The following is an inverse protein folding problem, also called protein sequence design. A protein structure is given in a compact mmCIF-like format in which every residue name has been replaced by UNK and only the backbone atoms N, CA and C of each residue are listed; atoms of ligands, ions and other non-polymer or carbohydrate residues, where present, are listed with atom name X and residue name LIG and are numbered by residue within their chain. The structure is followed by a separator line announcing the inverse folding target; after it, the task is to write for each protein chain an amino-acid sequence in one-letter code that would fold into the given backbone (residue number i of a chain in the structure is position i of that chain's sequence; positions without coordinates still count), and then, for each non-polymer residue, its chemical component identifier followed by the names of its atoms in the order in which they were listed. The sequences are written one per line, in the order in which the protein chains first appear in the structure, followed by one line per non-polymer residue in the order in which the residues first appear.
data_IF_568592482503
#
_entry.id   IF_568592482503
#
_cell.length_a   1.000
_cell.length_b   1.000
_cell.length_c   1.000
_cell.angle_alpha   90.00
_cell.angle_beta   90.00
_cell.angle_gamma   90.00
#
_symmetry.space_group_name_H-M   'P 1'
#
loop_
_entity.id
_entity.type
_entity.pdbx_description
1 polymer ?
#
# COMPACT_ATOMS: atom_id res chain seq x y z
N UNK A 1 -8.50 -47.96 29.71
CA UNK A 1 -7.47 -47.89 29.08
C UNK A 1 -8.15 -47.46 27.90
N UNK A 2 -7.68 -46.53 26.84
CA UNK A 2 -6.26 -45.52 27.14
C UNK A 2 -6.39 -44.18 27.45
N UNK A 3 -5.92 -43.10 27.69
CA UNK A 3 -6.20 -41.64 27.88
C UNK A 3 -4.73 -41.23 27.09
N UNK A 4 -4.73 -40.73 25.95
CA UNK A 4 -3.54 -39.96 25.37
C UNK A 4 -4.30 -38.45 25.22
N UNK A 5 -3.68 -37.74 25.71
CA UNK A 5 -3.27 -35.87 25.84
C UNK A 5 -2.81 -35.68 24.61
N UNK A 6 -2.49 -34.75 23.61
CA UNK A 6 -1.89 -33.96 23.13
C UNK A 6 -1.87 -32.58 23.33
N UNK A 7 -1.37 -31.59 24.07
CA UNK A 7 -1.56 -30.34 24.19
C UNK A 7 -0.35 -29.91 23.93
N UNK A 8 -0.12 -29.70 22.52
CA UNK A 8 1.43 -28.90 22.26
C UNK A 8 0.63 -26.89 22.22
N UNK A 9 0.72 -26.22 23.58
CA UNK A 9 0.77 -25.26 23.77
C UNK A 9 2.14 -24.55 23.09
N UNK A 10 1.89 -23.90 22.20
CA UNK A 10 3.19 -23.06 21.09
C UNK A 10 3.50 -21.87 21.76
N UNK A 11 4.04 -21.76 22.98
CA UNK A 11 4.13 -20.48 23.44
C UNK A 11 4.97 -19.61 22.84
N UNK A 12 4.52 -18.42 22.04
CA UNK A 12 5.67 -17.80 21.55
C UNK A 12 5.63 -16.28 22.57
N UNK A 13 6.52 -16.23 23.05
CA UNK A 13 6.94 -14.80 23.86
C UNK A 13 7.26 -13.80 23.18
N UNK A 14 6.86 -12.95 23.52
CA UNK A 14 7.25 -11.55 22.47
C UNK A 14 8.06 -10.80 23.32
N UNK A 15 9.61 -11.14 22.75
CA UNK A 15 10.46 -10.80 23.76
C UNK A 15 11.02 -8.90 22.64
N UNK A 16 10.80 -8.16 23.78
CA UNK A 16 11.11 -6.73 23.88
C UNK A 16 12.43 -6.40 23.00
N UNK A 17 12.74 -5.84 22.60
CA UNK A 17 13.94 -4.68 21.33
C UNK A 17 15.18 -5.22 22.87
N UNK A 18 15.97 -5.34 22.77
CA UNK A 18 17.24 -4.84 23.37
C UNK A 18 17.90 -3.27 23.12
N UNK A 19 18.01 -2.94 24.31
CA UNK A 19 18.22 -1.50 24.40
C UNK A 19 19.85 -1.27 24.14
N UNK A 20 20.31 -0.64 22.62
CA UNK A 20 21.50 -0.97 22.50
C UNK A 20 22.54 0.21 23.76
N UNK A 21 23.06 -0.66 23.97
CA UNK A 21 24.98 0.52 24.50
C UNK A 21 25.72 -0.08 24.34
N UNK A 22 27.12 0.63 23.78
CA UNK A 22 28.54 0.44 23.50
C UNK A 22 28.83 0.58 21.74
N UNK A 23 29.24 1.69 21.44
CA UNK A 23 30.03 1.57 20.37
C UNK A 23 31.08 0.59 19.58
N UNK A 24 30.89 0.01 18.36
CA UNK A 24 32.08 -0.37 17.72
C UNK A 24 31.70 -0.06 16.14
N UNK A 25 32.85 1.11 15.86
CA UNK A 25 32.24 1.26 14.84
C UNK A 25 32.82 0.36 13.38
N UNK A 26 32.32 -0.12 12.34
CA UNK A 26 32.38 -0.64 11.53
C UNK A 26 31.99 -0.18 10.20
N UNK A 27 33.39 0.14 9.82
CA UNK A 27 33.26 0.92 8.25
C UNK A 27 32.36 0.09 7.04
N UNK A 28 31.87 0.92 6.15
CA UNK A 28 31.58 0.79 4.95
C UNK A 28 32.15 -0.02 3.92
N UNK A 29 31.55 -0.86 3.55
CA UNK A 29 32.40 -1.53 2.18
C UNK A 29 31.43 -1.74 1.06
N UNK A 30 31.55 -0.83 -0.06
CA UNK A 30 31.41 -1.67 -1.15
C UNK A 30 31.34 -2.88 -1.60
N UNK A 31 29.65 -3.52 -2.10
CA UNK A 31 30.14 -4.62 -2.98
C UNK A 31 30.76 -4.87 -4.24
N UNK A 32 31.85 -5.43 -3.85
CA UNK A 32 32.41 -5.80 -5.46
C UNK A 32 32.00 -6.99 -6.34
N UNK A 33 32.64 -7.03 -7.54
CA UNK A 33 31.40 -8.09 -8.03
C UNK A 33 32.03 -10.05 -7.91
N UNK A 34 32.59 -10.40 -7.03
CA UNK A 34 33.60 -11.71 -6.86
C UNK A 34 32.46 -13.24 -6.52
N UNK A 35 31.50 -12.59 -5.64
CA UNK A 35 30.40 -13.70 -5.38
C UNK A 35 29.28 -14.67 -6.25
N UNK A 36 29.17 -14.11 -7.45
CA UNK A 36 28.09 -14.73 -7.98
C UNK A 36 28.79 -15.40 -9.54
N UNK A 37 28.59 -16.21 -9.96
CA UNK A 37 28.47 -17.27 -11.10
C UNK A 37 28.22 -16.10 -12.62
N UNK A 38 28.82 -16.53 -13.50
CA UNK A 38 28.45 -15.41 -14.58
C UNK A 38 27.27 -15.92 -15.17
N UNK A 39 26.32 -15.74 -15.78
CA UNK A 39 25.10 -15.94 -16.54
C UNK A 39 25.63 -16.49 -17.84
N UNK A 40 24.89 -17.81 -18.33
CA UNK A 40 25.28 -18.60 -19.21
C UNK A 40 24.70 -17.95 -20.79
N UNK A 41 24.38 -16.65 -21.09
CA UNK A 41 23.68 -16.04 -21.60
C UNK A 41 24.40 -14.11 -21.77
N UNK A 42 25.10 -14.24 -20.69
CA UNK A 42 25.95 -12.84 -20.64
C UNK A 42 24.95 -11.60 -21.33
N UNK A 43 25.34 -10.69 -21.55
CA UNK A 43 24.76 -9.34 -21.90
C UNK A 43 23.33 -9.62 -23.28
N UNK A 44 23.28 -11.19 -23.67
CA UNK A 44 22.17 -11.09 -24.01
C UNK A 44 21.30 -12.07 -23.42
N UNK A 45 20.94 -11.98 -22.10
CA UNK A 45 20.04 -12.69 -20.92
C UNK A 45 19.09 -11.35 -21.26
N UNK A 46 18.07 -12.66 -22.11
CA UNK A 46 16.55 -12.22 -21.50
C UNK A 46 15.85 -12.35 -20.26
N UNK A 47 16.37 -13.00 -19.35
CA UNK A 47 15.66 -13.08 -17.84
C UNK A 47 16.30 -11.59 -16.82
N UNK A 48 15.23 -11.10 -16.95
CA UNK A 48 15.06 -9.92 -15.98
C UNK A 48 14.76 -9.70 -14.52
N UNK A 49 14.63 -10.91 -13.61
CA UNK A 49 14.07 -11.03 -12.39
C UNK A 49 15.23 -11.09 -11.30
N UNK A 50 14.74 -10.08 -10.67
CA UNK A 50 15.54 -9.77 -9.73
C UNK A 50 16.30 -10.50 -9.13
N UNK A 51 15.76 -11.83 -8.71
CA UNK A 51 16.36 -13.41 -8.47
C UNK A 51 17.36 -13.77 -9.11
N UNK A 52 17.45 -13.36 -10.68
CA UNK A 52 18.33 -14.22 -11.30
C UNK A 52 19.32 -13.16 -11.48
N UNK A 53 19.34 -11.42 -11.05
CA UNK A 53 20.18 -11.02 -10.72
C UNK A 53 21.11 -11.03 -9.26
N UNK A 54 20.55 -11.76 -8.83
CA UNK A 54 20.92 -12.30 -7.32
C UNK A 54 21.87 -13.02 -7.34
N UNK A 55 21.48 -14.25 -8.56
CA UNK A 55 21.75 -15.45 -8.53
C UNK A 55 23.03 -15.67 -9.34
N UNK A 56 23.42 -14.48 -10.20
CA UNK A 56 24.15 -14.44 -11.77
C UNK A 56 24.23 -13.33 -12.31
N UNK A 57 25.79 -12.93 -12.48
CA UNK A 57 26.03 -11.57 -12.64
C UNK A 57 26.54 -11.63 -14.28
N UNK A 58 26.30 -9.74 -15.14
CA UNK A 58 26.40 -10.03 -16.04
C UNK A 58 27.65 -8.63 -16.63
N UNK A 59 28.00 -8.71 -17.71
CA UNK A 59 29.56 -7.95 -17.98
C UNK A 59 29.22 -6.67 -18.28
N UNK A 60 27.65 -6.37 -18.84
CA UNK A 60 27.02 -5.01 -18.89
C UNK A 60 26.68 -4.26 -17.47
N UNK A 61 27.24 -5.22 -16.48
CA UNK A 61 26.66 -4.35 -15.02
C UNK A 61 27.66 -3.26 -14.63
N UNK A 62 28.59 -2.94 -15.95
CA UNK A 62 29.88 -1.86 -15.84
C UNK A 62 29.52 -0.24 -16.68
N UNK A 63 28.65 -1.01 -17.24
CA UNK A 63 27.77 0.74 -17.82
C UNK A 63 26.55 1.10 -17.84
N UNK A 64 26.24 1.41 -16.42
CA UNK A 64 25.06 1.42 -15.95
C UNK A 64 25.28 2.97 -14.94
N UNK A 65 26.35 3.63 -15.37
CA UNK A 65 26.72 5.46 -15.10
C UNK A 65 26.13 6.00 -15.92
N UNK A 66 25.06 6.66 -15.65
CA UNK A 66 23.98 7.44 -16.26
C UNK A 66 22.91 6.68 -17.03
N UNK A 67 21.53 6.70 -16.02
CA UNK A 67 21.30 7.83 -15.58
C UNK A 67 20.51 7.70 -13.67
N UNK A 68 21.27 8.44 -12.77
CA UNK A 68 19.73 7.81 -11.69
C UNK A 68 18.26 8.27 -12.01
N UNK A 69 17.13 7.84 -11.86
CA UNK A 69 16.47 7.66 -12.42
C UNK A 69 15.80 9.09 -12.76
N UNK A 70 15.96 10.15 -14.09
CA UNK A 70 15.85 11.34 -14.32
C UNK A 70 14.81 11.67 -13.38
N UNK A 71 15.08 12.81 -12.33
CA UNK A 71 14.44 13.28 -11.36
C UNK A 71 13.11 13.64 -12.00
N UNK A 72 11.93 12.28 -12.14
CA UNK A 72 10.71 12.84 -12.40
C UNK A 72 9.97 13.95 -12.25
N UNK A 73 11.14 14.83 -13.03
CA UNK A 73 10.29 16.31 -12.86
C UNK A 73 9.36 16.57 -11.93
N UNK A 74 9.04 17.09 -11.68
CA UNK A 74 8.20 17.14 -10.00
C UNK A 74 6.78 17.33 -10.41
N UNK A 75 6.26 15.97 -10.81
CA UNK A 75 4.69 16.03 -11.40
C UNK A 75 4.12 15.78 -10.50
N UNK A 76 3.15 17.28 -10.23
CA UNK A 76 2.20 16.98 -8.97
C UNK A 76 1.33 15.81 -8.84
N UNK A 77 1.57 14.78 -7.69
CA UNK A 77 0.73 13.77 -8.03
C UNK A 77 -0.75 14.00 -8.47
N UNK A 78 -1.66 13.37 -9.07
CA UNK A 78 -2.88 13.74 -9.30
C UNK A 78 -3.30 14.70 -10.20
N UNK A 79 -2.13 15.30 -10.80
CA UNK A 79 -2.13 16.11 -11.79
C UNK A 79 -2.78 15.94 -13.12
N UNK A 80 -3.27 16.78 -14.05
CA UNK A 80 -3.59 16.03 -15.22
C UNK A 80 -5.15 15.26 -14.65
N UNK A 81 -5.29 13.91 -15.42
CA UNK A 81 -6.49 13.32 -14.95
C UNK A 81 -5.73 12.71 -14.05
N UNK A 82 -4.84 12.21 -13.40
CA UNK A 82 -4.57 11.63 -12.42
C UNK A 82 -4.20 10.18 -11.93
N UNK A 83 -4.34 10.00 -13.36
CA UNK A 83 -4.06 8.52 -13.59
C UNK A 83 -2.96 7.85 -14.38
N UNK A 84 -2.32 6.85 -13.33
CA UNK A 84 -1.30 6.39 -13.58
C UNK A 84 -1.46 4.67 -14.09
N UNK A 85 -0.40 4.12 -14.61
CA UNK A 85 0.25 2.36 -14.61
C UNK A 85 1.48 2.43 -13.90
N UNK A 86 1.26 1.12 -13.04
CA UNK A 86 2.47 0.85 -11.84
C UNK A 86 3.55 0.58 -12.64
N UNK A 87 4.53 1.02 -12.35
CA UNK A 87 5.71 1.26 -13.04
C UNK A 87 6.30 -0.55 -12.92
N UNK A 88 6.29 -0.75 -13.77
CA UNK A 88 7.74 -2.69 -13.83
C UNK A 88 8.59 -2.25 -14.33
N UNK A 89 9.92 -2.67 -13.48
CA UNK A 89 11.00 -2.44 -13.80
C UNK A 89 11.89 -3.25 -15.40
N UNK A 90 12.18 -2.64 -16.13
CA UNK A 90 13.00 -2.92 -17.20
C UNK A 90 11.80 -3.19 -18.62
N UNK A 91 10.56 -2.35 -18.02
CA UNK A 91 9.43 -1.74 -19.21
C UNK A 91 9.68 -0.68 -19.81
N UNK A 92 9.55 -0.29 -20.94
CA UNK A 92 9.38 1.22 -21.63
C UNK A 92 8.15 1.43 -21.14
N UNK A 93 7.44 2.46 -21.12
CA UNK A 93 6.30 2.85 -21.02
C UNK A 93 6.05 4.67 -21.83
N UNK A 94 6.01 4.98 -22.87
CA UNK A 94 6.68 5.69 -24.13
C UNK A 94 6.05 7.31 -22.77
N UNK A 95 4.84 7.34 -23.18
CA UNK A 95 4.45 8.89 -23.24
C UNK A 95 2.97 8.71 -21.74
N UNK A 96 2.86 7.22 -21.45
CA UNK A 96 2.45 6.78 -20.29
C UNK A 96 2.79 7.17 -18.74
N UNK A 97 2.08 7.85 -18.66
CA UNK A 97 2.42 8.01 -17.03
C UNK A 97 2.35 7.13 -16.05
N UNK A 98 3.78 6.84 -15.08
CA UNK A 98 4.02 5.95 -14.41
C UNK A 98 4.54 6.13 -12.82
N UNK A 99 3.99 5.20 -11.94
CA UNK A 99 4.35 5.53 -10.05
C UNK A 99 4.18 4.36 -10.01
N UNK A 100 5.16 4.43 -8.55
CA UNK A 100 5.52 3.14 -7.85
C UNK A 100 4.82 3.20 -6.21
N UNK A 101 4.41 2.20 -5.89
CA UNK A 101 4.06 2.57 -3.95
C UNK A 101 4.63 3.27 -3.48
N UNK A 102 6.00 2.80 -3.33
CA UNK A 102 7.18 4.10 -2.97
C UNK A 102 6.94 5.23 -2.94
N UNK A 103 6.35 5.68 -4.48
CA UNK A 103 6.43 6.76 -4.69
C UNK A 103 4.96 7.44 -4.49
N UNK A 104 4.02 6.84 -4.32
CA UNK A 104 2.62 7.07 -3.37
C UNK A 104 3.05 7.35 -2.38
N UNK A 105 3.32 6.83 -1.95
CA UNK A 105 3.92 6.91 0.16
C UNK A 105 5.21 7.65 0.27
N UNK A 106 5.72 8.27 -0.58
CA UNK A 106 6.96 9.14 -0.21
C UNK A 106 6.29 10.34 0.42
N UNK A 107 7.43 10.94 1.13
CA UNK A 107 7.54 12.03 2.02
C UNK A 107 7.76 13.07 1.74
N UNK A 108 8.06 13.66 -0.07
CA UNK A 108 7.75 14.36 -0.47
C UNK A 108 6.26 14.97 -1.24
N UNK A 109 5.73 13.92 -0.71
CA UNK A 109 4.24 14.18 -0.93
C UNK A 109 3.16 14.69 0.42
N UNK A 110 4.42 15.25 1.22
CA UNK A 110 3.36 15.82 2.81
C UNK A 110 4.07 14.88 3.70
N UNK A 111 3.89 15.83 4.75
CA UNK A 111 4.21 14.64 6.51
C UNK A 111 2.74 14.00 6.77
N UNK A 112 2.68 12.91 6.69
CA UNK A 112 1.77 11.82 6.49
C UNK A 112 1.34 11.96 7.83
N UNK A 113 0.18 12.21 8.55
CA UNK A 113 -0.55 11.98 9.94
C UNK A 113 -1.08 10.54 10.07
N UNK A 114 -1.95 10.50 9.41
CA UNK A 114 -2.30 8.45 9.51
C UNK A 114 -3.00 8.00 7.79
N UNK A 115 -2.93 6.75 7.89
CA UNK A 115 -3.43 6.28 6.35
C UNK A 115 -4.72 5.33 6.99
N UNK A 116 -5.87 5.13 5.83
CA UNK A 116 -6.38 3.56 5.59
C UNK A 116 -6.18 3.03 4.61
N UNK A 117 -6.03 1.85 4.68
CA UNK A 117 -5.48 1.01 3.15
C UNK A 117 -6.87 -0.17 3.26
N UNK A 118 -7.51 -0.29 2.26
CA UNK A 118 -8.79 -0.91 1.86
C UNK A 118 -8.36 -1.85 0.66
N UNK A 119 -8.40 -3.51 0.95
CA UNK A 119 -8.03 -4.28 0.18
C UNK A 119 -8.66 -5.59 0.35
N UNK A 120 -8.60 -6.12 -0.57
CA UNK A 120 -8.92 -7.95 -0.57
C UNK A 120 -7.85 -8.87 0.49
N UNK A 121 -6.73 -8.61 0.22
CA UNK A 121 -5.39 -9.29 0.70
C UNK A 121 -4.32 -8.61 0.71
N UNK A 122 -4.04 -8.61 1.91
CA UNK A 122 -2.65 -8.27 2.35
C UNK A 122 -1.75 -9.14 2.82
N UNK A 123 0.07 -8.96 2.49
CA UNK A 123 1.21 -9.21 3.04
C UNK A 123 1.72 -8.51 4.32
N UNK A 124 1.15 -8.23 5.36
CA UNK A 124 1.33 -6.75 5.89
C UNK A 124 2.30 -6.55 6.04
N UNK A 125 3.73 -7.40 6.43
CA UNK A 125 4.79 -7.09 6.91
C UNK A 125 5.70 -6.14 5.73
N UNK A 126 5.42 -6.69 3.97
CA UNK A 126 5.48 -5.96 3.10
C UNK A 126 4.68 -4.47 2.77
N UNK A 127 3.77 -4.62 3.17
CA UNK A 127 3.24 -3.31 3.11
C UNK A 127 3.76 -2.33 4.12
N UNK A 128 3.96 -2.64 4.97
CA UNK A 128 4.63 -1.94 6.43
C UNK A 128 6.38 -1.58 5.73
N UNK A 129 6.37 -2.11 4.82
CA UNK A 129 8.11 -1.83 4.82
C UNK A 129 7.81 -0.79 2.96
N UNK A 130 6.44 -0.52 2.19
CA UNK A 130 6.83 0.22 1.72
C UNK A 130 6.80 1.74 2.29
N UNK A 131 5.73 2.34 3.53
CA UNK A 131 6.34 3.31 4.07
C UNK A 131 7.66 3.95 4.59
N UNK A 132 7.87 5.12 4.20
CA UNK A 132 8.98 5.40 4.90
C UNK A 132 8.96 5.34 6.28
N UNK A 133 10.38 5.15 6.67
CA UNK A 133 11.04 4.30 8.01
C UNK A 133 10.02 5.03 9.53
N UNK A 134 10.33 6.77 9.00
CA UNK A 134 9.49 7.55 10.28
C UNK A 134 8.18 7.64 10.03
N UNK A 135 7.56 7.08 8.96
CA UNK A 135 5.77 6.63 9.04
C UNK A 135 5.07 5.04 9.74
N UNK A 136 5.91 4.57 9.77
CA UNK A 136 5.65 2.80 9.99
C UNK A 136 4.82 3.25 11.40
N UNK A 137 4.94 3.79 12.29
CA UNK A 137 4.48 3.83 13.52
C UNK A 137 3.22 5.08 13.43
N UNK A 138 3.18 5.45 12.48
CA UNK A 138 1.61 6.12 12.40
C UNK A 138 0.49 5.53 12.42
N UNK A 139 -0.69 5.86 12.87
CA UNK A 139 -2.07 5.38 12.86
C UNK A 139 -2.17 4.70 11.65
N UNK A 140 -2.52 3.46 11.14
CA UNK A 140 -2.86 2.64 9.76
C UNK A 140 -4.19 1.90 10.26
N UNK A 141 -5.63 1.93 9.48
CA UNK A 141 -6.46 1.57 9.11
C UNK A 141 -6.19 0.73 8.34
N UNK A 142 -6.54 -1.01 8.64
CA UNK A 142 -6.83 -1.37 7.61
C UNK A 142 -8.64 -2.44 7.44
N UNK A 143 -8.48 -2.36 6.15
CA UNK A 143 -10.18 -2.76 5.96
C UNK A 143 -10.60 -3.99 5.03
N UNK A 144 -10.29 -4.70 5.03
CA UNK A 144 -10.60 -5.78 4.72
C UNK A 144 -11.92 -7.33 4.54
N UNK A 145 -12.36 -7.69 3.51
CA UNK A 145 -13.60 -8.59 3.64
C UNK A 145 -13.25 -9.89 4.48
N UNK A 146 -14.40 -10.39 4.72
CA UNK A 146 -14.12 -11.69 5.39
C UNK A 146 -14.41 -12.74 4.71
N UNK A 147 -12.69 -13.27 4.51
CA UNK A 147 -12.39 -14.69 3.26
C UNK A 147 -11.85 -15.53 3.93
N UNK A 148 -12.07 -16.76 3.74
CA UNK A 148 -11.41 -18.21 4.49
C UNK A 148 -10.14 -17.99 4.61
N UNK A 149 -9.34 -17.19 5.82
CA UNK A 149 -8.45 -18.09 6.15
C UNK A 149 -7.37 -16.85 6.31
N UNK A 150 -7.09 -15.68 5.63
CA UNK A 150 -6.76 -14.47 5.73
C UNK A 150 -6.98 -13.85 6.51
N UNK A 151 -7.64 -13.96 7.59
CA UNK A 151 -8.49 -12.84 8.79
C UNK A 151 -7.46 -13.06 9.69
N UNK A 152 -6.95 -14.66 10.05
CA UNK A 152 -6.25 -15.27 11.28
C UNK A 152 -5.00 -14.95 11.14
N UNK A 153 -4.83 -14.74 10.21
CA UNK A 153 -3.16 -14.95 9.42
C UNK A 153 -3.10 -13.00 10.09
N UNK A 154 -3.83 -12.18 9.31
CA UNK A 154 -3.69 -10.87 9.18
C UNK A 154 -3.73 -9.99 10.61
N UNK A 155 -5.01 -10.65 11.67
CA UNK A 155 -4.90 -10.75 13.06
C UNK A 155 -3.83 -11.16 14.43
N UNK A 156 -2.88 -11.89 13.90
CA UNK A 156 -1.75 -12.43 14.17
C UNK A 156 -0.27 -11.62 13.59
N UNK A 157 -0.35 -11.21 12.37
CA UNK A 157 0.81 -9.94 12.00
C UNK A 157 0.44 -8.94 12.58
N UNK A 158 -0.57 -8.55 12.68
CA UNK A 158 -1.49 -6.69 13.25
C UNK A 158 -0.99 -6.72 14.41
N UNK A 159 -1.07 -8.01 15.63
CA UNK A 159 -1.28 -8.08 16.88
C UNK A 159 -0.27 -7.44 17.36
N UNK A 160 1.23 -7.76 17.05
CA UNK A 160 2.17 -6.95 17.82
C UNK A 160 2.21 -4.85 16.99
N UNK A 161 1.22 -4.47 16.58
CA UNK A 161 1.54 -3.03 16.04
C UNK A 161 0.04 -2.18 16.83
N UNK A 162 0.81 -1.38 17.95
CA UNK A 162 -0.31 -1.06 18.43
C UNK A 162 -1.12 0.60 18.05
N UNK A 163 -0.37 0.83 16.83
CA UNK A 163 -0.41 1.86 15.46
C UNK A 163 -1.63 1.14 14.98
N UNK A 164 -2.03 0.03 14.70
CA UNK A 164 -2.50 -0.58 13.51
C UNK A 164 -4.23 -0.98 14.14
N UNK A 165 -5.13 -0.36 13.32
CA UNK A 165 -6.59 -1.11 13.49
C UNK A 165 -6.67 -1.78 12.28
N UNK A 166 -7.96 -2.71 12.53
CA UNK A 166 -7.99 -3.65 11.59
C UNK A 166 -9.99 -3.73 11.89
N UNK A 167 -10.04 -3.81 10.75
CA UNK A 167 -11.77 -3.90 9.99
C UNK A 167 -12.45 -4.94 9.29
N UNK A 168 -12.90 -5.89 9.82
CA UNK A 168 -13.76 -6.41 8.66
C UNK A 168 -15.20 -5.67 7.84
N UNK A 169 -15.21 -5.74 6.62
CA UNK A 169 -16.37 -5.53 5.98
C UNK A 169 -16.95 -6.26 5.97
N UNK A 170 -18.33 -6.14 6.65
CA UNK A 170 -19.94 -6.78 6.44
C UNK A 170 -19.68 -7.75 5.63
N UNK A 171 -20.34 -8.76 4.90
CA UNK A 171 -20.83 -9.14 3.54
C UNK A 171 -21.87 -9.93 3.59
N UNK A 172 -23.06 -9.56 3.88
CA UNK A 172 -24.17 -9.96 3.92
C UNK A 172 -24.79 -10.46 3.28
N UNK A 173 -24.07 -11.05 1.90
CA UNK A 173 -24.61 -11.85 0.66
C UNK A 173 -23.58 -12.38 0.67
N UNK A 174 -24.42 -14.35 0.71
CA UNK A 174 -23.54 -15.26 0.44
C UNK A 174 -22.17 -15.41 -1.39
N UNK A 175 -21.39 -15.34 -0.91
CA UNK A 175 -20.10 -15.20 -2.10
C UNK A 175 -20.03 -13.73 -1.99
N UNK A 176 -20.37 -12.72 -0.92
CA UNK A 176 -20.12 -11.22 -1.37
C UNK A 176 -18.47 -11.35 -1.21
N UNK A 177 -17.39 -10.58 -1.78
CA UNK A 177 -16.02 -10.16 -1.29
C UNK A 177 -15.82 -8.45 -1.60
N UNK A 178 -14.94 -8.58 -0.38
CA UNK A 178 -14.76 -6.65 -0.19
C UNK A 178 -13.31 -6.81 -1.25
N UNK A 179 -13.54 -6.19 -2.51
CA UNK A 179 -12.72 -5.91 -3.69
C UNK A 179 -12.15 -4.79 -4.15
N UNK A 180 -12.37 -3.33 -3.03
CA UNK A 180 -12.00 -2.40 -3.19
C UNK A 180 -10.43 -2.27 -2.42
N UNK A 181 -10.13 -1.37 -3.45
CA UNK A 181 -8.44 -0.89 -3.46
C UNK A 181 -8.28 0.65 -3.51
N UNK A 182 -8.18 0.84 -2.03
CA UNK A 182 -8.39 2.02 -2.31
C UNK A 182 -7.35 2.69 -0.67
N UNK A 183 -6.52 3.60 -0.88
CA UNK A 183 -5.94 4.50 0.11
C UNK A 183 -6.36 5.84 0.26
N UNK A 184 -6.67 6.04 2.23
CA UNK A 184 -6.79 7.38 2.24
C UNK A 184 -5.86 7.77 2.80
N UNK A 185 -4.97 8.86 2.55
CA UNK A 185 -3.68 9.18 2.78
C UNK A 185 -4.07 10.46 3.64
N UNK A 186 -3.75 11.31 4.90
CA UNK A 186 -4.18 12.15 5.55
C UNK A 186 -2.78 12.73 6.29
N UNK A 187 -2.54 13.90 5.76
CA UNK A 187 -1.16 14.58 5.72
C UNK A 187 -1.77 15.99 6.54
N UNK A 188 -0.64 16.56 7.45
CA UNK A 188 -0.37 18.25 7.82
C UNK A 188 -1.29 18.51 6.72
N UNK A 189 -1.10 18.61 5.80
CA UNK A 189 -1.18 19.94 4.66
C UNK A 189 -2.89 19.69 3.89
N UNK A 190 -3.24 18.29 3.88
CA UNK A 190 -4.48 17.79 3.17
C UNK A 190 -4.62 16.41 3.39
N UNK A 191 -5.65 16.09 2.41
CA UNK A 191 -6.03 14.32 1.93
C UNK A 191 -6.06 14.25 1.10
N UNK A 192 -5.45 13.12 0.32
CA UNK A 192 -5.21 12.43 -0.67
C UNK A 192 -6.03 11.11 -0.73
N UNK A 193 -6.60 10.73 -2.15
CA UNK A 193 -7.43 9.73 -2.12
C UNK A 193 -6.98 9.21 -3.54
N UNK A 194 -6.53 7.32 -2.89
CA UNK A 194 -5.88 6.90 -4.21
C UNK A 194 -6.96 5.68 -4.49
N UNK A 195 -7.23 5.74 -5.58
CA UNK A 195 -8.03 4.37 -6.10
C UNK A 195 -7.37 3.81 -6.83
N UNK A 196 -7.02 2.41 -6.68
CA UNK A 196 -6.31 1.63 -7.50
C UNK A 196 -6.71 0.04 -7.96
N UNK A 197 -5.74 -1.08 -8.54
CA UNK A 197 -6.36 -2.19 -9.11
C UNK A 197 -5.83 -3.59 -8.23
N UNK A 198 -4.58 -3.34 -7.83
CA UNK A 198 -3.58 -3.97 -7.01
C UNK A 198 -4.02 -4.68 -5.70
N UNK A 199 -4.05 -5.94 -5.06
CA UNK A 199 -4.03 -6.24 -4.16
C UNK A 199 -2.76 -6.00 -3.11
N UNK A 200 -2.53 -5.52 -1.88
CA UNK A 200 -1.59 -5.45 -1.11
C UNK A 200 -0.52 -6.42 -0.66
N UNK A 201 -0.13 -7.32 -1.66
CA UNK A 201 1.04 -8.18 -1.44
C UNK A 201 2.10 -7.92 -2.86
N UNK A 202 3.35 -8.42 -2.47
CA UNK A 202 4.06 -8.39 -3.14
C UNK A 202 4.18 -8.84 -5.08
N UNK A 203 3.34 -9.60 -5.19
CA UNK A 203 3.34 -9.93 -5.95
C UNK A 203 2.08 -9.30 -7.51
N UNK A 204 1.50 -8.39 -6.83
CA UNK A 204 0.78 -7.53 -7.42
C UNK A 204 1.33 -6.29 -7.90
N UNK A 205 2.05 -5.75 -7.09
CA UNK A 205 3.12 -4.84 -7.33
C UNK A 205 4.40 -5.23 -8.22
N UNK A 206 5.12 -6.19 -8.86
CA UNK A 206 5.86 -6.85 -9.00
C UNK A 206 5.89 -7.12 -10.78
N UNK A 207 4.95 -7.85 -11.38
CA UNK A 207 4.99 -7.83 -12.69
C UNK A 207 3.53 -7.78 -13.36
N UNK A 208 2.55 -7.18 -12.68
CA UNK A 208 1.16 -6.78 -13.04
C UNK A 208 0.94 -5.83 -13.57
N UNK A 209 0.23 -5.18 -14.67
CA UNK A 209 -0.03 -4.22 -14.88
C UNK A 209 -1.10 -3.59 -14.02
N UNK A 210 -1.14 -2.36 -13.62
CA UNK A 210 -2.50 -2.04 -12.23
C UNK A 210 -2.20 -0.55 -12.47
N UNK A 211 -3.68 -0.06 -12.77
CA UNK A 211 -4.10 1.13 -12.98
C UNK A 211 -4.07 1.36 -11.40
N UNK A 212 -3.65 3.19 -11.29
CA UNK A 212 -3.74 3.60 -10.32
C UNK A 212 -4.51 5.02 -10.60
N UNK A 213 -5.41 5.81 -9.67
CA UNK A 213 -6.20 6.86 -9.60
C UNK A 213 -5.84 7.55 -8.84
N UNK A 214 -5.10 8.51 -8.72
CA UNK A 214 -4.71 9.40 -7.68
C UNK A 214 -5.37 11.05 -7.18
N UNK A 215 -5.71 11.20 -6.34
CA UNK A 215 -6.83 12.64 -6.32
C UNK A 215 -5.95 13.64 -6.04
N UNK A 216 -5.58 14.71 -6.60
CA UNK A 216 -4.96 16.24 -6.38
C UNK A 216 -5.11 16.23 -4.64
N UNK A 217 -4.29 16.93 -4.04
CA UNK A 217 -4.15 17.01 -2.82
C UNK A 217 -5.46 18.01 -2.06
N UNK A 218 -5.86 17.70 -1.72
CA UNK A 218 -7.49 18.45 -0.86
C UNK A 218 -7.37 19.42 0.20
N UNK A 219 -7.36 20.22 0.04
CA UNK A 219 -7.64 21.18 1.39
C UNK A 219 -8.57 21.22 2.23
N UNK A 220 -8.48 21.64 3.54
CA UNK A 220 -9.39 22.11 4.49
C UNK A 220 -10.21 22.74 3.66
N UNK A 221 -11.70 22.63 4.14
CA UNK A 221 -12.77 22.86 3.79
C UNK A 221 -14.54 22.04 3.62
N UNK A 222 -15.56 22.35 2.58
CA UNK A 222 -16.58 21.67 3.16
C UNK A 222 -17.31 21.44 1.65
N UNK A 223 -17.06 22.14 0.66
CA UNK A 223 -17.60 21.97 0.01
C UNK A 223 -17.47 20.77 -1.64
N UNK A 224 -18.05 20.53 -1.94
CA UNK A 224 -17.91 19.00 -2.65
C UNK A 224 -17.66 19.27 -4.26
N UNK A 225 -17.79 18.63 -4.74
CA UNK A 225 -17.02 18.44 -6.51
C UNK A 225 -18.45 18.24 -7.27
N UNK A 226 -18.65 18.99 -8.41
CA UNK A 226 -19.27 19.20 -9.62
C UNK A 226 -19.99 18.09 -9.59
N UNK A 227 -19.22 16.56 -9.46
CA UNK A 227 -19.75 15.22 -9.52
C UNK A 227 -20.37 14.56 -8.38
N UNK A 228 -20.23 14.72 -6.89
CA UNK A 228 -21.04 14.43 -5.96
C UNK A 228 -20.05 13.48 -5.20
N UNK A 229 -18.16 13.57 -5.76
CA UNK A 229 -17.74 12.77 -5.49
C UNK A 229 -17.36 12.46 -3.80
N UNK A 230 -17.52 13.65 -3.27
CA UNK A 230 -17.15 13.48 -1.38
C UNK A 230 -18.80 13.06 -1.07
N UNK A 231 -19.63 13.22 -1.61
CA UNK A 231 -20.88 12.51 -0.75
C UNK A 231 -21.28 11.12 -0.99
N UNK A 232 -20.95 10.69 -2.63
CA UNK A 232 -20.83 9.63 -3.10
C UNK A 232 -19.57 8.45 -2.19
N UNK A 233 -18.59 9.15 -1.74
CA UNK A 233 -17.33 8.11 -1.04
C UNK A 233 -17.87 8.57 0.70
N UNK A 234 -18.62 9.52 1.26
CA UNK A 234 -18.86 9.42 2.62
C UNK A 234 -20.39 8.31 2.57
N UNK A 235 -21.30 8.18 1.37
CA UNK A 235 -22.31 7.34 1.74
C UNK A 235 -21.58 5.64 1.07
N UNK A 236 -20.73 5.48 0.35
CA UNK A 236 -19.86 4.34 0.47
C UNK A 236 -19.41 3.97 1.47
N UNK A 237 -18.71 4.90 2.21
CA UNK A 237 -17.97 4.30 3.78
C UNK A 237 -19.07 4.08 4.87
N UNK A 238 -20.16 5.03 4.55
CA UNK A 238 -21.20 4.57 5.60
C UNK A 238 -21.81 3.11 5.60
N UNK A 239 -22.02 2.68 4.34
CA UNK A 239 -22.94 1.35 4.33
C UNK A 239 -21.94 0.28 4.90
N UNK A 240 -20.75 0.76 5.25
CA UNK A 240 -20.04 -0.48 6.37
C UNK A 240 -20.51 -0.85 7.26
N UNK A 241 -21.27 0.72 8.25
CA UNK A 241 -21.44 0.42 9.26
C UNK A 241 -22.58 -0.42 9.82
N UNK A 242 -23.07 -1.28 8.90
CA UNK A 242 -23.93 -2.56 9.03
C UNK A 242 -23.41 -3.40 10.77
N UNK A 243 -22.22 -2.91 11.42
CA UNK A 243 -21.81 -3.92 12.37
C UNK A 243 -21.25 -2.79 13.72
N UNK A 244 -21.70 -3.35 14.86
CA UNK A 244 -21.44 -1.93 16.02
C UNK A 244 -20.56 -1.87 16.57
N UNK A 245 -18.82 -2.52 15.95
CA UNK A 245 -17.87 -1.95 16.45
C UNK A 245 -16.92 -1.72 14.97
N UNK A 246 -17.89 -1.62 13.77
CA UNK A 246 -16.73 -0.78 12.86
C UNK A 246 -17.15 0.54 12.98
N UNK A 247 -17.78 0.91 13.47
CA UNK A 247 -18.03 2.58 13.39
C UNK A 247 -17.11 3.94 13.49
N UNK A 248 -16.47 3.17 14.52
CA UNK A 248 -16.05 4.47 15.35
C UNK A 248 -14.66 4.86 14.40
N UNK A 249 -13.74 4.05 14.24
CA UNK A 249 -13.11 4.19 12.99
C UNK A 249 -13.37 4.92 11.84
N UNK A 250 -14.12 4.33 11.11
CA UNK A 250 -14.49 4.82 9.66
C UNK A 250 -15.29 6.19 9.89
N UNK A 251 -16.10 6.26 11.05
CA UNK A 251 -16.48 7.45 11.46
C UNK A 251 -15.59 8.73 11.43
N UNK A 252 -14.40 8.45 12.15
CA UNK A 252 -13.79 9.22 12.02
C UNK A 252 -12.47 9.40 10.54
N UNK A 253 -12.69 8.38 9.78
CA UNK A 253 -12.25 8.69 8.31
C UNK A 253 -13.24 9.50 7.26
N UNK A 254 -14.60 9.50 7.79
CA UNK A 254 -16.18 10.10 7.07
C UNK A 254 -15.44 11.46 8.02
N UNK A 255 -15.14 11.38 9.10
CA UNK A 255 -15.25 12.92 9.78
C UNK A 255 -14.13 13.90 9.02
N UNK A 256 -13.17 13.22 8.31
CA UNK A 256 -11.63 13.64 7.95
C UNK A 256 -12.17 13.97 6.12
N UNK A 257 -12.63 13.44 5.96
CA UNK A 257 -13.54 13.46 4.58
C UNK A 257 -14.44 14.94 4.41
N UNK A 258 -14.85 14.49 5.50
CA UNK A 258 -16.07 15.78 5.61
C UNK A 258 -15.39 17.32 5.86
N UNK A 259 -14.28 17.11 6.35
CA UNK A 259 -13.45 18.36 6.69
C UNK A 259 -12.49 19.04 5.48
N UNK A 260 -12.65 18.21 4.65
CA UNK A 260 -11.94 18.41 3.20
C UNK A 260 -12.49 18.95 1.96
N UNK A 261 -12.02 20.16 1.18
CA UNK A 261 -12.35 20.71 -0.16
C UNK A 261 -12.69 19.40 -1.42
N UNK A 262 -13.13 18.86 -2.30
CA UNK A 262 -13.49 18.28 -2.85
C UNK A 262 -13.51 18.55 -4.34
N UNK A 263 -13.64 20.40 -4.53
CA UNK A 263 -14.09 21.28 -5.40
C UNK A 263 -13.22 20.83 -6.79
N UNK A 264 -12.03 20.45 -6.66
CA UNK A 264 -11.26 20.29 -7.33
C UNK A 264 -11.09 19.13 -8.41
N UNK A 265 -11.95 18.07 -7.59
CA UNK A 265 -11.99 16.91 -8.04
C UNK A 265 -13.03 16.98 -9.88
N UNK A 266 -12.74 16.08 -10.46
CA UNK A 266 -13.56 15.76 -11.86
C UNK A 266 -13.69 14.99 -12.47
N UNK A 267 -13.62 13.54 -11.53
CA UNK A 267 -13.79 12.37 -12.33
C UNK A 267 -15.27 12.04 -12.63
N UNK A 268 -15.41 11.40 -13.68
CA UNK A 268 -16.67 11.15 -14.49
C UNK A 268 -17.53 9.89 -13.56
N UNK A 269 -18.87 10.50 -13.57
CA UNK A 269 -19.80 10.34 -12.58
C UNK A 269 -20.17 8.74 -13.07
N UNK A 270 -19.68 7.81 -13.46
CA UNK A 270 -20.48 6.53 -13.77
C UNK A 270 -19.69 5.40 -12.36
N UNK A 271 -20.34 5.60 -11.89
CA UNK A 271 -20.26 4.10 -10.50
C UNK A 271 -19.01 3.88 -9.80
N UNK A 272 -18.14 4.77 -9.39
CA UNK A 272 -17.06 4.51 -9.03
C UNK A 272 -16.99 3.48 -7.43
N UNK A 273 -18.52 3.22 -6.81
CA UNK A 273 -18.07 2.89 -5.38
C UNK A 273 -19.52 1.82 -5.92
N UNK A 274 -19.27 0.89 -5.18
CA UNK A 274 -20.58 -0.45 -5.35
C UNK A 274 -20.53 -0.85 -3.92
N UNK A 275 -21.65 -1.12 -3.15
CA UNK A 275 -21.77 -1.67 -1.68
C UNK A 275 -22.97 -2.79 -1.90
N UNK A 276 -22.55 -4.03 -1.36
CA UNK A 276 -23.83 -5.40 -1.27
C UNK A 276 -25.11 -4.56 0.05
N UNK A 277 -25.91 -4.61 -0.74
CA UNK A 277 -27.84 -4.61 -0.70
C UNK A 277 -28.23 -4.66 -1.72
N UNK A 278 -29.92 -4.64 -1.15
CA UNK A 278 -30.78 -4.75 -2.02
C UNK A 278 -31.52 -4.24 -2.80
#
# INVERSE_FOLDING_TARGET
PIKTTFSRKLSWSCESPPKKKGSIDFADQGSSPSKRPPCKYGSNCYRKNDLHFQQYWHPADTDASHDPPEVSSMVELGSGFGFYVYRVRGVKYESIPTITLSEILDERNGRLIESAQFNYMFEFDWLIEQYPAKYRSLPLLIVHGSSDGQRDLLRIQTACWSNVSVIEAPLPIAYGTHHTKMMLLLYEDGLRIVIHTANQVKSDWALRTQGIWISPKLNRGREDSKTQFRKDLIAYLTAYKSGSNISSKLNHWIEVITEHDFRCLKCWRNSLFRVHGR
#
